data_IF_357045000821
#
_entry.id   IF_357045000821
#
_cell.length_a   1.000
_cell.length_b   1.000
_cell.length_c   1.000
_cell.angle_alpha   90.00
_cell.angle_beta   90.00
_cell.angle_gamma   90.00
#
_symmetry.space_group_name_H-M   'P 1'
#
loop_
_entity.id
_entity.type
_entity.pdbx_description
1 polymer ?
#
# COMPACT_ATOMS: atom_id res chain seq x y z
N UNK A 1 21.37 8.53 43.45
CA UNK A 1 22.36 7.58 42.55
C UNK A 1 22.71 8.53 40.96
N UNK A 2 22.75 8.93 40.20
CA UNK A 2 22.73 9.66 39.18
C UNK A 2 23.87 9.12 37.86
N UNK A 3 22.94 8.58 37.11
CA UNK A 3 23.62 8.09 35.82
C UNK A 3 22.90 9.00 34.51
N UNK A 4 24.45 8.87 33.98
CA UNK A 4 23.74 10.13 32.92
C UNK A 4 23.58 9.42 31.65
N UNK A 5 23.14 10.34 30.80
CA UNK A 5 22.45 9.39 29.63
C UNK A 5 23.66 10.04 28.45
N UNK A 6 24.25 9.32 27.90
CA UNK A 6 25.04 9.64 26.25
C UNK A 6 24.89 10.15 25.08
N UNK A 7 25.14 11.47 24.79
CA UNK A 7 25.03 12.16 23.71
C UNK A 7 24.98 11.67 22.03
N UNK A 8 24.09 11.14 21.24
CA UNK A 8 24.18 11.41 19.77
C UNK A 8 24.01 12.33 19.44
N UNK A 9 24.32 13.48 18.45
CA UNK A 9 24.60 13.30 17.23
C UNK A 9 24.60 12.16 16.11
N UNK A 10 23.46 12.91 15.42
CA UNK A 10 23.03 14.09 14.87
C UNK A 10 24.31 14.29 13.78
N UNK A 11 23.72 14.04 12.40
CA UNK A 11 24.20 14.26 11.15
C UNK A 11 23.53 14.73 9.92
N UNK A 12 23.99 16.02 9.68
CA UNK A 12 23.44 16.35 8.45
C UNK A 12 23.25 15.88 7.02
N UNK A 13 22.96 16.22 6.47
CA UNK A 13 22.92 15.68 4.50
C UNK A 13 22.22 16.81 4.09
N UNK A 14 22.78 17.72 3.46
CA UNK A 14 22.55 18.46 2.26
C UNK A 14 22.97 18.20 0.82
N UNK A 15 22.02 18.11 0.08
CA UNK A 15 22.57 17.75 -1.57
C UNK A 15 22.99 19.25 -2.10
N UNK A 16 22.81 18.13 -3.65
CA UNK A 16 23.49 19.26 -5.18
C UNK A 16 23.38 18.20 -6.26
N UNK A 17 22.74 18.73 -7.34
CA UNK A 17 22.89 18.81 -8.67
C UNK A 17 21.61 17.14 -8.98
N UNK A 18 21.28 17.66 -10.27
CA UNK A 18 21.42 18.75 -11.08
C UNK A 18 20.74 18.69 -12.26
N UNK A 19 20.52 19.49 -13.40
CA UNK A 19 19.77 19.64 -14.78
C UNK A 19 19.96 19.35 -15.82
N UNK A 20 19.52 18.28 -16.18
CA UNK A 20 19.38 17.73 -18.23
C UNK A 20 18.13 17.21 -18.22
N UNK A 21 17.72 17.96 -18.90
CA UNK A 21 17.80 18.60 -20.12
C UNK A 21 17.66 18.27 -21.71
N UNK A 22 16.20 18.20 -22.34
CA UNK A 22 15.88 17.94 -23.64
C UNK A 22 14.67 18.40 -24.27
N UNK A 23 14.86 19.64 -25.14
CA UNK A 23 13.47 19.99 -25.98
C UNK A 23 13.19 19.40 -27.20
N UNK A 24 11.85 19.37 -27.60
CA UNK A 24 11.12 19.43 -29.09
C UNK A 24 10.12 20.04 -28.86
N UNK A 25 9.54 20.18 -30.14
CA UNK A 25 8.69 20.82 -30.46
C UNK A 25 7.07 20.85 -30.63
N UNK A 26 6.06 21.52 -30.71
CA UNK A 26 4.67 21.13 -30.66
C UNK A 26 4.23 21.65 -32.36
N UNK A 27 3.76 20.64 -33.17
CA UNK A 27 3.45 20.55 -34.06
C UNK A 27 1.78 20.77 -34.37
N UNK A 28 1.50 22.47 -34.73
CA UNK A 28 0.56 22.71 -35.14
C UNK A 28 -0.38 22.13 -36.22
N UNK A 29 -1.53 21.72 -36.79
CA UNK A 29 -2.65 22.19 -37.62
C UNK A 29 -3.96 22.27 -37.32
N UNK A 30 -5.05 23.40 -38.29
CA UNK A 30 -5.92 23.44 -37.73
C UNK A 30 -7.03 23.13 -38.05
N UNK A 31 -8.31 23.46 -37.89
CA UNK A 31 -9.35 23.33 -38.48
C UNK A 31 -10.19 22.80 -39.55
N UNK A 32 -11.01 21.81 -40.04
CA UNK A 32 -11.98 21.94 -40.86
C UNK A 32 -13.42 21.42 -40.57
N UNK A 33 -14.41 22.09 -40.94
CA UNK A 33 -15.86 21.90 -41.40
C UNK A 33 -16.96 21.21 -40.78
N UNK A 34 -17.48 22.53 -40.05
CA UNK A 34 -19.14 22.98 -39.69
C UNK A 34 -20.11 21.81 -40.22
N UNK A 35 -20.80 21.31 -38.71
CA UNK A 35 -22.27 21.50 -38.52
C UNK A 35 -23.04 20.25 -39.52
N UNK A 36 -23.77 19.59 -38.61
CA UNK A 36 -25.27 18.83 -38.70
C UNK A 36 -25.67 18.33 -37.27
N UNK A 37 -26.54 19.22 -36.52
CA UNK A 37 -27.76 18.53 -36.12
C UNK A 37 -29.03 18.64 -36.68
N UNK A 38 -30.46 17.79 -36.86
CA UNK A 38 -30.96 16.84 -35.66
C UNK A 38 -31.06 15.66 -35.87
N UNK A 39 -31.39 14.55 -35.13
CA UNK A 39 -32.77 14.89 -34.61
C UNK A 39 -33.17 13.63 -33.63
N UNK A 40 -33.67 13.61 -31.94
CA UNK A 40 -34.05 12.35 -31.51
C UNK A 40 -35.84 12.02 -31.61
N UNK A 41 -35.48 10.51 -31.30
CA UNK A 41 -36.86 9.72 -31.59
C UNK A 41 -36.93 8.70 -30.59
N UNK A 42 -37.34 8.59 -29.72
CA UNK A 42 -37.84 7.68 -28.33
C UNK A 42 -38.92 6.65 -29.25
N UNK A 43 -38.54 5.08 -29.03
CA UNK A 43 -39.41 4.39 -29.03
C UNK A 43 -39.11 2.89 -28.57
N UNK A 44 -39.79 2.49 -28.06
CA UNK A 44 -39.85 1.38 -27.41
C UNK A 44 -40.89 0.52 -26.04
N UNK A 45 -41.45 -0.54 -26.16
CA UNK A 45 -40.97 -1.64 -26.74
C UNK A 45 -41.56 -2.23 -28.08
N UNK A 46 -42.31 -3.71 -28.58
CA UNK A 46 -42.53 -5.07 -28.05
C UNK A 46 -42.65 -6.15 -28.82
N UNK A 47 -42.88 -7.30 -28.17
CA UNK A 47 -42.03 -7.73 -27.90
C UNK A 47 -41.93 -9.09 -29.34
N UNK A 48 -41.14 -10.26 -28.79
CA UNK A 48 -41.59 -11.77 -29.16
C UNK A 48 -39.91 -12.33 -29.14
N UNK A 49 -39.69 -13.71 -28.50
CA UNK A 49 -38.88 -14.92 -28.38
C UNK A 49 -37.64 -14.95 -29.48
N UNK A 50 -36.77 -15.20 -28.31
CA UNK A 50 -35.48 -16.43 -28.79
C UNK A 50 -34.86 -17.13 -29.48
N UNK A 51 -34.00 -16.82 -30.51
CA UNK A 51 -32.72 -18.01 -30.20
C UNK A 51 -31.26 -17.45 -30.19
N UNK A 52 -30.20 -18.46 -29.70
CA UNK A 52 -29.08 -18.43 -29.97
C UNK A 52 -28.61 -17.85 -28.57
N UNK A 53 -27.26 -18.74 -28.32
CA UNK A 53 -26.46 -17.89 -27.06
C UNK A 53 -25.46 -17.61 -27.39
N UNK A 54 -24.68 -16.70 -26.74
CA UNK A 54 -22.75 -16.63 -27.07
C UNK A 54 -22.51 -16.19 -25.64
N UNK A 55 -21.21 -17.16 -25.71
CA UNK A 55 -20.72 -17.31 -23.90
C UNK A 55 -19.59 -16.38 -23.88
N UNK A 56 -19.84 -15.28 -24.09
CA UNK A 56 -19.09 -13.73 -23.86
C UNK A 56 -18.99 -13.61 -22.17
N UNK A 57 -18.13 -14.42 -21.74
CA UNK A 57 -17.94 -13.78 -20.49
C UNK A 57 -16.68 -12.74 -20.27
N UNK A 58 -17.36 -11.61 -20.11
CA UNK A 58 -16.28 -10.83 -20.93
C UNK A 58 -14.77 -10.95 -19.61
N UNK A 59 -14.05 -11.41 -19.63
CA UNK A 59 -12.75 -11.48 -19.37
C UNK A 59 -11.73 -9.97 -19.17
N UNK A 60 -12.32 -8.93 -18.68
CA UNK A 60 -11.26 -8.18 -19.62
C UNK A 60 -10.27 -7.68 -18.20
N UNK A 61 -9.58 -9.02 -18.29
CA UNK A 61 -8.31 -9.15 -17.13
C UNK A 61 -7.16 -8.22 -18.35
N UNK A 62 -7.15 -7.18 -17.19
CA UNK A 62 -5.82 -5.83 -18.00
C UNK A 62 -4.76 -6.84 -17.26
N UNK A 63 -3.45 -7.43 -18.00
CA UNK A 63 -2.59 -8.41 -17.98
C UNK A 63 -1.49 -7.45 -17.29
N UNK A 64 -1.87 -7.30 -16.05
CA UNK A 64 -0.99 -6.71 -14.80
C UNK A 64 -0.04 -7.81 -14.80
N UNK A 65 1.50 -7.88 -14.92
CA UNK A 65 2.60 -8.73 -15.26
C UNK A 65 2.87 -9.61 -14.16
N UNK A 66 2.03 -9.87 -13.35
CA UNK A 66 1.96 -10.70 -11.84
C UNK A 66 1.29 -12.25 -11.94
N UNK A 67 1.48 -13.10 -12.14
CA UNK A 67 0.78 -14.37 -11.49
C UNK A 67 0.90 -14.90 -10.02
N UNK A 68 -0.03 -15.38 -9.94
CA UNK A 68 -0.06 -14.76 -7.86
C UNK A 68 -0.74 -16.29 -7.58
N UNK A 69 -0.14 -17.01 -6.49
CA UNK A 69 -0.99 -18.34 -6.04
C UNK A 69 -1.48 -18.23 -5.02
N UNK A 70 -2.98 -18.79 -4.57
CA UNK A 70 -3.85 -19.06 -3.73
C UNK A 70 -2.87 -18.65 -2.50
N UNK A 71 -2.96 -17.54 -1.31
CA UNK A 71 -2.55 -17.73 -0.04
C UNK A 71 -3.09 -18.64 0.67
N UNK A 72 -1.89 -19.02 1.35
CA UNK A 72 -1.70 -20.15 2.73
C UNK A 72 -1.06 -19.56 4.15
N UNK A 73 -1.73 -19.82 5.35
CA UNK A 73 -1.58 -19.56 6.40
C UNK A 73 -0.29 -20.17 6.24
N UNK A 74 0.71 -18.97 7.47
CA UNK A 74 1.95 -19.08 7.90
C UNK A 74 1.75 -20.21 8.56
N UNK A 75 2.44 -21.09 8.82
CA UNK A 75 2.87 -22.55 9.56
C UNK A 75 3.39 -22.30 10.62
N UNK A 76 3.79 -21.12 11.63
CA UNK A 76 4.56 -20.94 12.90
C UNK A 76 3.74 -20.57 13.56
N UNK A 77 3.87 -20.72 15.07
CA UNK A 77 3.39 -20.38 16.17
C UNK A 77 3.07 -18.83 16.16
N UNK A 78 1.94 -18.26 16.69
CA UNK A 78 1.31 -17.08 16.86
C UNK A 78 2.52 -16.02 17.80
N UNK A 79 2.80 -14.65 17.40
CA UNK A 79 3.37 -13.75 18.22
C UNK A 79 2.59 -12.93 18.95
N UNK A 80 2.94 -12.71 20.18
CA UNK A 80 2.31 -10.84 20.55
C UNK A 80 3.53 -10.02 20.13
N UNK A 81 2.96 -8.43 20.28
CA UNK A 81 3.69 -7.38 19.42
C UNK A 81 3.17 -6.36 19.77
N UNK A 82 3.83 -5.31 20.45
CA UNK A 82 2.76 -4.15 20.95
C UNK A 82 3.44 -2.84 21.19
N UNK A 83 2.95 -1.56 20.26
CA UNK A 83 3.48 -0.19 20.08
C UNK A 83 2.74 1.04 20.87
N UNK A 84 3.42 1.62 22.03
CA UNK A 84 2.84 2.77 22.35
C UNK A 84 3.70 3.86 21.12
N UNK A 85 1.94 4.20 20.58
CA UNK A 85 2.19 5.62 19.36
C UNK A 85 2.47 6.83 20.29
N UNK A 86 3.86 7.72 19.72
CA UNK A 86 4.15 9.11 19.86
C UNK A 86 4.41 9.59 18.81
N UNK A 87 2.98 10.15 18.08
CA UNK A 87 3.95 10.92 16.99
C UNK A 87 3.18 12.77 17.04
N UNK A 88 3.24 13.85 16.61
CA UNK A 88 3.22 14.60 16.56
C UNK A 88 2.22 15.26 15.86
N UNK A 89 1.69 14.41 14.97
CA UNK A 89 1.15 14.42 13.67
C UNK A 89 -0.56 14.30 13.75
N UNK A 90 -0.36 13.21 15.11
CA UNK A 90 -1.06 12.47 15.78
C UNK A 90 -2.06 13.32 17.12
N UNK A 91 -3.53 13.67 17.23
CA UNK A 91 -3.70 13.94 18.20
C UNK A 91 -5.55 13.09 18.82
N UNK A 92 -5.69 12.55 19.80
CA UNK A 92 -6.45 11.67 20.40
C UNK A 92 -7.58 12.48 20.90
N UNK A 93 -9.07 12.83 20.35
CA UNK A 93 -10.20 13.37 20.66
C UNK A 93 -11.09 13.26 21.55
N UNK A 94 -10.78 13.02 23.43
CA UNK A 94 -11.57 12.22 23.78
C UNK A 94 -13.10 12.85 23.99
N UNK A 95 -13.56 13.54 23.81
CA UNK A 95 -15.34 13.61 23.61
C UNK A 95 -15.27 13.20 22.17
N UNK A 96 -14.78 12.70 20.85
CA UNK A 96 -15.34 12.34 20.03
C UNK A 96 -15.03 10.87 19.77
N UNK A 97 -14.25 10.25 20.85
CA UNK A 97 -13.85 8.96 21.13
C UNK A 97 -12.91 8.68 19.25
N UNK A 98 -12.12 9.77 18.89
CA UNK A 98 -11.45 9.67 17.37
C UNK A 98 -9.87 9.86 17.34
N UNK A 99 -9.37 9.73 16.75
CA UNK A 99 -8.02 10.11 16.10
C UNK A 99 -7.81 11.21 14.70
N UNK A 100 -7.47 12.34 15.46
CA UNK A 100 -7.19 13.30 14.43
C UNK A 100 -6.02 13.25 13.91
N UNK A 101 -5.99 13.05 12.57
CA UNK A 101 -4.59 13.50 11.87
C UNK A 101 -4.47 13.95 10.86
N UNK A 102 -3.04 14.08 9.98
CA UNK A 102 -2.53 15.36 9.05
C UNK A 102 -3.00 14.04 7.81
N UNK A 103 -3.89 14.17 7.16
CA UNK A 103 -4.77 13.98 5.87
C UNK A 103 -4.12 14.19 4.13
N UNK A 104 -3.47 15.80 4.11
CA UNK A 104 -2.99 16.13 3.09
C UNK A 104 -2.14 17.23 3.52
N UNK A 105 -1.10 17.61 2.77
CA UNK A 105 -0.21 19.25 2.82
C UNK A 105 -0.56 19.62 1.80
N UNK A 106 -1.55 20.99 1.65
CA UNK A 106 -1.82 21.71 1.18
C UNK A 106 -1.17 22.87 1.04
N UNK A 107 -0.98 23.40 -0.70
CA UNK A 107 0.29 24.55 -1.24
C UNK A 107 -0.56 25.86 -0.88
N UNK A 108 -0.01 26.63 -0.09
CA UNK A 108 -0.78 27.91 -0.25
C UNK A 108 -0.44 29.21 -1.10
N UNK A 109 0.80 29.05 -1.73
CA UNK A 109 1.81 30.17 -2.43
C UNK A 109 1.72 29.57 -4.12
N UNK A 110 0.61 29.52 -4.40
CA UNK A 110 0.91 28.61 -5.94
C UNK A 110 1.47 29.38 -6.76
N UNK A 111 1.17 30.93 -7.07
CA UNK A 111 1.41 31.47 -7.76
C UNK A 111 2.71 32.46 -7.63
N UNK A 112 3.30 32.38 -6.53
CA UNK A 112 4.47 32.48 -6.05
C UNK A 112 5.52 31.49 -6.53
N UNK A 113 5.12 30.03 -6.27
CA UNK A 113 5.74 28.84 -6.42
C UNK A 113 6.24 29.07 -8.22
N UNK A 114 5.22 29.56 -9.06
CA UNK A 114 5.06 30.00 -10.67
C UNK A 114 6.12 30.66 -10.70
N UNK A 115 6.73 31.75 -10.13
CA UNK A 115 7.41 32.89 -9.84
C UNK A 115 8.89 32.53 -9.71
N UNK A 116 9.08 31.08 -8.85
CA UNK A 116 10.26 31.06 -8.53
C UNK A 116 10.19 30.87 -7.07
N UNK A 117 9.03 30.97 -6.07
CA UNK A 117 9.71 30.87 -4.56
C UNK A 117 9.58 29.57 -4.15
N UNK A 118 10.17 29.27 -2.95
CA UNK A 118 10.20 27.94 -2.39
C UNK A 118 8.38 27.89 -1.88
N UNK A 119 7.75 26.38 -1.79
CA UNK A 119 6.50 25.73 -1.83
C UNK A 119 6.34 25.80 -0.27
N UNK A 120 5.38 26.62 0.04
CA UNK A 120 4.75 27.14 1.25
C UNK A 120 3.68 25.78 1.32
N UNK A 121 3.24 25.24 2.34
CA UNK A 121 2.38 24.28 2.83
C UNK A 121 1.78 24.40 4.32
N UNK A 122 0.51 23.89 4.15
CA UNK A 122 -0.20 23.77 5.18
C UNK A 122 -0.68 22.50 5.50
N UNK A 123 -1.08 22.10 7.01
CA UNK A 123 -1.98 20.68 6.99
C UNK A 123 -3.14 20.49 6.57
N UNK A 124 -3.72 19.48 6.23
CA UNK A 124 -5.25 19.33 5.87
C UNK A 124 -5.55 18.42 7.12
N UNK A 125 -6.32 18.63 8.30
CA UNK A 125 -6.47 17.20 9.04
C UNK A 125 -7.93 16.45 8.89
N UNK A 126 -8.42 15.38 9.29
CA UNK A 126 -9.18 14.65 8.90
C UNK A 126 -9.48 13.97 10.46
N UNK A 127 -10.47 13.26 10.62
CA UNK A 127 -10.78 12.25 12.23
C UNK A 127 -10.90 10.91 11.55
N UNK A 128 -11.09 10.37 12.33
CA UNK A 128 -11.03 8.51 11.99
C UNK A 128 -11.71 8.00 13.62
N UNK A 129 -12.67 6.98 13.63
CA UNK A 129 -13.11 6.74 15.05
C UNK A 129 -11.77 5.70 15.41
N UNK A 130 -11.38 5.77 17.01
CA UNK A 130 -10.46 5.40 17.18
C UNK A 130 -9.80 3.87 17.29
N UNK A 131 -11.21 3.27 16.74
CA UNK A 131 -11.14 1.57 16.94
C UNK A 131 -10.78 1.22 15.27
N UNK A 132 -11.33 1.83 14.62
CA UNK A 132 -10.75 1.96 12.94
C UNK A 132 -9.46 2.17 12.93
N UNK A 133 -9.19 3.68 13.40
CA UNK A 133 -7.66 3.63 13.08
C UNK A 133 -6.33 2.39 14.08
N UNK A 134 -7.06 1.98 15.38
CA UNK A 134 -6.40 0.98 15.88
C UNK A 134 -6.53 -0.15 15.46
N UNK A 135 -6.96 -0.64 14.81
CA UNK A 135 -7.31 -1.97 14.13
C UNK A 135 -6.27 -1.88 12.64
N UNK A 136 -6.39 -0.70 12.04
CA UNK A 136 -5.14 -0.65 11.20
C UNK A 136 -3.50 -0.84 11.65
N UNK A 137 -3.58 0.18 12.48
CA UNK A 137 -2.65 -0.02 13.77
C UNK A 137 -2.24 -1.30 13.83
N UNK A 138 -2.85 -2.09 14.67
CA UNK A 138 -2.45 -3.33 14.62
C UNK A 138 -2.03 -4.39 14.04
N UNK A 139 -2.36 -4.35 12.65
CA UNK A 139 -2.04 -4.55 11.38
C UNK A 139 -0.65 -3.86 10.46
N UNK A 140 -0.59 -2.68 10.88
CA UNK A 140 0.99 -2.37 10.61
C UNK A 140 2.07 -3.03 11.86
N UNK A 141 1.85 -2.68 12.84
CA UNK A 141 2.53 -3.46 13.93
C UNK A 141 2.59 -5.14 13.80
N UNK A 142 1.31 -6.07 13.32
CA UNK A 142 1.54 -7.19 13.37
C UNK A 142 2.53 -7.09 11.81
N UNK A 143 2.36 -6.24 10.83
CA UNK A 143 3.68 -6.78 9.64
C UNK A 143 5.00 -6.63 10.15
N UNK A 144 5.30 -5.26 10.61
CA UNK A 144 6.84 -5.15 11.07
C UNK A 144 7.00 -6.45 12.41
N UNK A 145 6.38 -6.67 12.82
CA UNK A 145 6.50 -7.95 13.82
C UNK A 145 7.18 -9.63 13.05
N UNK A 146 6.06 -9.41 12.05
CA UNK A 146 6.44 -11.11 10.93
C UNK A 146 7.35 -10.64 9.95
N UNK A 147 8.05 -9.40 9.78
CA UNK A 147 8.86 -9.12 8.59
C UNK A 147 10.24 -9.14 9.88
N UNK A 148 10.37 -8.83 10.82
CA UNK A 148 11.48 -9.09 11.98
C UNK A 148 11.59 -10.58 12.21
N UNK A 149 10.38 -11.19 12.40
CA UNK A 149 10.37 -12.78 12.70
C UNK A 149 10.93 -13.47 11.26
N UNK A 150 10.89 -13.25 9.87
CA UNK A 150 11.28 -13.85 9.38
C UNK A 150 12.52 -13.41 9.13
N UNK A 151 13.38 -12.16 9.12
CA UNK A 151 14.88 -11.91 9.12
C UNK A 151 15.59 -12.71 10.07
N UNK A 152 14.89 -12.66 11.45
CA UNK A 152 15.13 -13.77 12.51
C UNK A 152 15.42 -15.00 12.16
N UNK A 153 14.94 -15.51 11.26
CA UNK A 153 14.75 -17.20 11.32
C UNK A 153 15.58 -17.21 9.46
N UNK A 154 16.29 -16.47 9.09
CA UNK A 154 16.21 -16.90 7.56
C UNK A 154 17.66 -16.51 7.34
N UNK A 155 18.77 -17.07 7.12
CA UNK A 155 19.86 -16.59 6.28
C UNK A 155 19.68 -16.49 4.88
N UNK A 156 20.20 -15.17 4.49
CA UNK A 156 20.22 -14.89 3.29
C UNK A 156 18.57 -13.48 2.63
N UNK A 157 18.40 -13.39 1.01
CA UNK A 157 17.41 -12.63 0.97
C UNK A 157 16.26 -13.49 0.55
N UNK A 158 15.44 -13.54 1.93
CA UNK A 158 14.01 -14.39 0.87
C UNK A 158 12.99 -14.13 -0.35
N UNK A 159 13.39 -12.78 -0.56
CA UNK A 159 12.56 -12.09 -1.50
C UNK A 159 11.31 -11.89 -1.58
N UNK A 160 11.12 -11.59 -0.30
CA UNK A 160 9.92 -11.82 0.43
C UNK A 160 9.22 -10.29 1.05
N UNK A 161 8.73 -9.99 0.38
CA UNK A 161 7.59 -8.53 0.91
C UNK A 161 6.62 -8.61 2.20
N UNK A 162 6.40 -7.88 2.78
CA UNK A 162 5.81 -7.98 4.30
C UNK A 162 4.61 -6.37 4.10
N UNK A 163 3.31 -6.79 4.11
CA UNK A 163 2.54 -5.76 4.51
C UNK A 163 1.17 -6.11 4.47
N UNK A 164 0.13 -5.03 4.25
CA UNK A 164 -1.16 -4.65 4.98
C UNK A 164 -2.08 -5.60 3.92
N UNK A 165 -3.14 -6.50 3.95
CA UNK A 165 -3.91 -6.68 2.58
C UNK A 165 -5.25 -6.20 3.47
N UNK A 166 -6.43 -7.03 2.99
CA UNK A 166 -7.96 -7.13 3.34
C UNK A 166 -8.15 -9.03 3.61
N UNK A 167 -8.26 -9.70 4.10
CA UNK A 167 -8.45 -10.94 3.24
C UNK A 167 -10.09 -11.42 3.91
N UNK A 168 -11.02 -12.01 3.86
CA UNK A 168 -12.00 -12.03 3.57
C UNK A 168 -12.73 -10.66 4.44
N UNK A 169 -12.43 -9.89 4.16
CA UNK A 169 -12.85 -8.68 4.62
C UNK A 169 -12.42 -7.76 5.86
N UNK A 170 -11.36 -8.85 6.53
CA UNK A 170 -10.72 -8.56 7.49
C UNK A 170 -9.34 -8.07 7.39
N UNK A 171 -8.33 -7.39 8.42
CA UNK A 171 -7.20 -6.88 8.19
C UNK A 171 -6.30 -7.77 8.24
N UNK A 172 -5.60 -7.98 7.29
CA UNK A 172 -4.61 -8.88 7.49
C UNK A 172 -3.19 -8.69 6.79
N UNK A 173 -1.97 -9.10 7.48
CA UNK A 173 -1.34 -9.28 7.28
C UNK A 173 -0.46 -10.05 5.94
N UNK A 174 -0.21 -9.97 4.44
CA UNK A 174 0.49 -10.56 3.44
C UNK A 174 1.88 -10.63 3.36
N UNK A 175 2.82 -11.74 3.43
CA UNK A 175 3.78 -12.66 2.95
C UNK A 175 4.10 -12.96 1.98
N UNK A 176 4.66 -11.72 0.74
CA UNK A 176 4.48 -12.01 -0.77
C UNK A 176 6.07 -12.69 -1.21
N UNK A 177 6.40 -13.97 -1.30
CA UNK A 177 7.71 -14.15 -1.92
C UNK A 177 7.31 -13.79 -3.77
N UNK A 178 8.29 -13.07 -4.15
CA UNK A 178 8.38 -12.41 -5.22
C UNK A 178 9.76 -12.93 -6.61
N UNK A 179 8.80 -13.92 -7.39
CA UNK A 179 10.19 -14.02 -8.08
C UNK A 179 9.95 -13.11 -9.57
N UNK A 180 11.00 -12.61 -9.99
CA UNK A 180 10.96 -11.82 -10.96
C UNK A 180 11.58 -12.06 -12.58
N UNK A 181 10.56 -11.95 -13.64
CA UNK A 181 11.62 -12.00 -15.17
C UNK A 181 11.29 -11.39 -15.73
N UNK A 182 12.13 -11.23 -17.16
CA UNK A 182 12.34 -9.94 -18.01
C UNK A 182 11.08 -10.19 -19.22
N UNK A 183 11.43 -9.53 -20.29
CA UNK A 183 10.28 -10.09 -21.21
C UNK A 183 10.08 -11.01 -21.90
N UNK A 184 11.01 -11.73 -22.36
CA UNK A 184 11.60 -12.63 -23.03
C UNK A 184 11.32 -14.20 -22.40
N UNK A 185 11.31 -13.96 -20.77
CA UNK A 185 10.73 -15.21 -19.66
C UNK A 185 11.68 -15.33 -18.62
N UNK A 186 13.02 -15.57 -18.50
CA UNK A 186 14.15 -15.39 -18.20
C UNK A 186 13.97 -15.36 -17.02
N UNK A 187 14.39 -15.90 -15.89
CA UNK A 187 14.54 -15.06 -14.10
C UNK A 187 15.84 -14.67 -13.98
N UNK A 188 15.53 -13.27 -13.87
CA UNK A 188 16.56 -12.10 -13.59
C UNK A 188 16.44 -11.93 -11.81
N UNK A 189 15.08 -12.29 -10.60
CA UNK A 189 15.68 -12.76 -9.73
C UNK A 189 14.63 -13.71 -8.97
N UNK A 190 15.40 -14.52 -8.03
CA UNK A 190 14.68 -15.53 -7.72
C UNK A 190 14.97 -15.36 -5.95
N UNK A 191 14.01 -15.93 -5.06
CA UNK A 191 14.08 -16.51 -3.45
C UNK A 191 15.15 -17.09 -3.70
N UNK A 192 16.28 -16.88 -2.38
CA UNK A 192 17.16 -17.77 -1.93
C UNK A 192 16.59 -18.97 -1.07
N UNK A 193 15.54 -19.09 -0.76
CA UNK A 193 14.60 -20.05 0.06
C UNK A 193 13.69 -20.51 -0.67
N UNK A 194 13.19 -21.85 -0.80
CA UNK A 194 11.95 -22.22 -1.26
C UNK A 194 10.98 -21.51 -0.37
N UNK A 195 9.37 -21.95 -0.96
CA UNK A 195 8.19 -21.40 -0.63
C UNK A 195 7.90 -21.87 0.45
N UNK A 196 8.26 -23.15 0.61
CA UNK A 196 7.67 -24.04 2.05
C UNK A 196 7.96 -23.80 3.50
N UNK A 197 9.53 -23.07 3.41
CA UNK A 197 10.22 -22.54 4.38
C UNK A 197 10.34 -21.16 4.57
N UNK A 198 9.54 -20.32 3.91
CA UNK A 198 8.78 -18.90 4.16
C UNK A 198 7.65 -19.50 5.03
N UNK A 199 6.76 -20.13 4.28
CA UNK A 199 5.24 -20.57 5.43
C UNK A 199 6.01 -21.36 6.91
N UNK A 200 6.81 -22.23 6.85
CA UNK A 200 7.46 -22.97 8.45
C UNK A 200 8.14 -21.48 8.72
N UNK A 201 8.67 -20.28 8.60
CA UNK A 201 8.99 -19.45 9.71
C UNK A 201 8.08 -18.71 10.00
N UNK A 202 6.98 -18.35 8.71
CA UNK A 202 6.25 -17.43 9.03
C UNK A 202 4.77 -17.80 10.43
N UNK A 203 4.75 -16.09 11.16
CA UNK A 203 3.91 -16.86 12.08
C UNK A 203 2.15 -16.79 11.80
N UNK A 204 1.48 -17.86 12.18
CA UNK A 204 0.15 -18.11 11.60
C UNK A 204 -0.90 -16.98 11.72
N UNK A 205 -0.08 -16.10 13.24
CA UNK A 205 -1.58 -14.69 13.52
C UNK A 205 -0.25 -13.72 14.30
N UNK A 206 -0.67 -12.45 14.36
CA UNK A 206 0.11 -12.05 15.32
C UNK A 206 -1.22 -11.37 16.58
N UNK A 207 -1.29 -11.15 17.59
CA UNK A 207 -2.04 -10.80 18.70
C UNK A 207 -1.08 -9.39 18.66
N UNK A 208 -1.58 -8.25 18.22
CA UNK A 208 -0.72 -6.75 18.27
C UNK A 208 -1.85 -6.36 18.85
N UNK A 209 -1.20 -5.04 19.74
CA UNK A 209 -1.68 -4.16 21.05
C UNK A 209 -0.84 -2.82 20.57
N UNK A 210 -2.08 -1.33 20.27
CA UNK A 210 -1.76 -0.48 20.08
C UNK A 210 -2.31 0.71 21.52
N UNK A 211 -1.11 1.36 21.35
CA UNK A 211 -1.38 2.26 22.56
C UNK A 211 -1.49 3.97 22.02
N UNK A 212 -2.46 4.65 22.29
CA UNK A 212 -2.58 5.98 21.93
C UNK A 212 -2.60 6.94 22.87
N UNK A 213 -2.22 7.95 23.80
CA UNK A 213 -2.32 8.51 25.10
C UNK A 213 -2.93 7.34 25.78
N UNK A 214 -3.90 8.03 26.56
CA UNK A 214 -4.59 6.75 27.64
C UNK A 214 -4.85 5.75 27.50
N UNK A 215 -5.44 5.24 26.04
CA UNK A 215 -5.89 4.50 25.31
C UNK A 215 -5.41 2.85 24.92
N UNK A 216 -5.68 1.94 25.02
CA UNK A 216 -5.27 0.93 24.74
C UNK A 216 -6.11 -0.39 23.51
N UNK A 217 -5.96 -0.72 22.42
CA UNK A 217 -7.14 -1.87 21.66
C UNK A 217 -5.98 -3.04 21.33
N UNK A 218 -6.23 -4.07 21.23
CA UNK A 218 -5.75 -5.64 20.89
C UNK A 218 -6.55 -6.03 19.84
N UNK A 219 -5.98 -6.68 18.94
CA UNK A 219 -6.20 -7.48 17.94
C UNK A 219 -5.59 -8.50 17.42
N UNK A 220 -6.07 -9.54 17.20
CA UNK A 220 -5.24 -10.60 16.28
C UNK A 220 -5.72 -10.30 14.99
N UNK A 221 -4.40 -10.00 14.40
CA UNK A 221 -4.17 -10.11 13.04
C UNK A 221 -3.81 -11.79 12.27
N UNK A 222 -4.26 -11.97 11.17
CA UNK A 222 -4.54 -13.14 10.44
C UNK A 222 -3.41 -12.78 9.58
N UNK A 223 -2.48 -14.07 9.48
CA UNK A 223 -1.30 -13.53 8.33
C UNK A 223 -0.94 -14.74 7.55
N UNK A 224 -1.13 -14.43 6.04
CA UNK A 224 -0.97 -15.12 5.41
C UNK A 224 0.25 -15.14 4.26
N UNK A 225 0.41 -16.26 3.49
CA UNK A 225 1.95 -16.26 2.61
C UNK A 225 1.08 -16.79 1.01
N UNK A 226 2.04 -15.55 0.15
CA UNK A 226 1.70 -16.67 -1.26
C UNK A 226 3.13 -16.22 -2.19
N UNK A 227 2.95 -16.67 -3.05
CA UNK A 227 4.20 -16.81 -4.34
C UNK A 227 3.72 -15.34 -5.34
N UNK A 228 4.73 -14.80 -6.32
CA UNK A 228 4.57 -13.67 -6.63
C UNK A 228 5.33 -14.30 -7.78
N UNK A 229 5.05 -14.63 -9.20
CA UNK A 229 6.03 -14.73 -10.64
C UNK A 229 5.60 -13.04 -11.46
N UNK A 230 6.23 -12.16 -11.05
CA UNK A 230 6.55 -10.56 -11.97
C UNK A 230 6.96 -10.63 -12.79
N UNK A 231 6.49 -10.38 -14.01
CA UNK A 231 7.79 -9.52 -15.77
C UNK A 231 7.41 -8.46 -15.77
N UNK A 232 8.92 -7.80 -15.83
CA UNK A 232 8.95 -6.99 -16.85
C UNK A 232 8.08 -6.58 -17.82
N UNK A 233 7.86 -5.18 -18.30
CA UNK A 233 7.04 -4.52 -19.38
C UNK A 233 7.77 -3.99 -20.17
#
# INVERSE_FOLDING_TARGET
MTRRRPLLRGLALAGLGGLTGCVSEPGSRPDDGATAAPTATESTPDPTEAAGGDDTDGETGTADGRDTSDPVRGGAEPITADRTVADDELEYLEDEHAVKYVAAWRHTNRTEIEQGEPPEREPVYETTPFEDWATTECASVGADAVAQRIEERIDGDPAASVGITRENGEMAVSVQQTTVRDRDGEVVSEPSVPFERIVEVTPRAVEATVRLADQEHTATVSVWVSETTMRYA
#
